data_IF_804860030691
#
_entry.id   IF_804860030691
#
_cell.length_a   1.000
_cell.length_b   1.000
_cell.length_c   1.000
_cell.angle_alpha   90.00
_cell.angle_beta   90.00
_cell.angle_gamma   90.00
#
_symmetry.space_group_name_H-M   'P 1'
#
loop_
_entity.id
_entity.type
_entity.pdbx_description
1 polymer ?
#
# COMPACT_ATOMS: atom_id res chain seq x y z
N UNK A 1 24.82 -21.20 -1.09
CA UNK A 1 24.54 -22.79 -1.31
C UNK A 1 25.72 -23.67 -1.17
N UNK A 2 27.09 -23.14 -1.52
CA UNK A 2 28.25 -23.47 -0.74
C UNK A 2 28.58 -23.89 0.70
N UNK A 3 28.25 -23.10 1.42
CA UNK A 3 27.40 -23.61 2.78
C UNK A 3 26.71 -24.73 3.17
N UNK A 4 25.53 -24.54 2.73
CA UNK A 4 24.82 -25.54 2.27
C UNK A 4 25.35 -26.94 2.11
N UNK A 5 26.35 -26.91 1.19
CA UNK A 5 26.92 -28.42 0.85
C UNK A 5 27.99 -28.56 1.82
N UNK A 6 28.89 -27.75 2.52
CA UNK A 6 29.91 -27.62 3.67
C UNK A 6 29.34 -28.68 4.64
N UNK A 7 28.24 -28.04 5.05
CA UNK A 7 27.46 -28.19 6.19
C UNK A 7 26.46 -29.60 5.99
N UNK A 8 26.20 -29.89 4.84
CA UNK A 8 25.63 -31.45 4.32
C UNK A 8 26.27 -32.53 4.83
N UNK A 9 27.79 -32.57 3.77
CA UNK A 9 29.14 -32.92 4.05
C UNK A 9 29.80 -33.03 5.44
N UNK A 10 29.25 -32.29 6.37
CA UNK A 10 30.16 -32.41 7.71
C UNK A 10 28.97 -33.32 8.15
N UNK A 11 27.63 -33.01 8.01
CA UNK A 11 26.86 -33.90 9.01
C UNK A 11 27.06 -35.67 8.31
N UNK A 12 27.17 -35.62 7.29
CA UNK A 12 27.58 -37.25 6.97
C UNK A 12 28.75 -37.40 7.00
N UNK A 13 30.11 -37.11 7.26
CA UNK A 13 31.16 -37.35 8.00
C UNK A 13 31.04 -37.99 9.25
N UNK A 14 29.87 -36.80 10.03
CA UNK A 14 29.57 -37.27 11.49
C UNK A 14 28.69 -38.52 11.76
N UNK A 15 27.55 -38.85 11.25
CA UNK A 15 27.07 -39.85 10.71
C UNK A 15 28.03 -40.91 10.45
N UNK A 16 29.25 -41.24 9.99
CA UNK A 16 29.85 -42.13 9.31
C UNK A 16 29.32 -42.40 8.10
N UNK A 17 29.10 -41.85 7.34
CA UNK A 17 28.39 -42.13 6.06
C UNK A 17 29.48 -41.76 5.00
N UNK A 18 29.33 -41.97 3.38
CA UNK A 18 29.45 -41.77 2.49
C UNK A 18 29.99 -40.15 1.96
N UNK A 19 31.25 -39.29 2.03
CA UNK A 19 31.03 -38.04 1.69
C UNK A 19 31.73 -37.79 0.01
N UNK A 20 31.43 -37.05 -0.73
CA UNK A 20 32.19 -36.74 -1.45
C UNK A 20 33.45 -36.06 -1.49
N UNK A 21 34.18 -35.63 -2.39
CA UNK A 21 35.80 -35.04 -2.27
C UNK A 21 35.29 -33.47 -2.32
N UNK A 22 36.18 -32.86 -1.63
CA UNK A 22 36.22 -31.12 -1.04
C UNK A 22 36.07 -30.90 -2.43
N UNK A 23 36.83 -31.10 -3.57
CA UNK A 23 37.10 -30.67 -4.82
C UNK A 23 35.75 -30.50 -5.41
N UNK A 24 34.61 -31.59 -5.19
CA UNK A 24 33.73 -31.48 -5.93
C UNK A 24 32.22 -30.62 -5.37
N UNK A 25 32.86 -30.10 -4.13
CA UNK A 25 31.75 -29.28 -3.68
C UNK A 25 31.51 -28.42 -4.12
N UNK A 26 32.57 -27.34 -4.95
CA UNK A 26 32.11 -26.26 -5.86
C UNK A 26 31.30 -26.53 -7.17
N UNK A 27 31.94 -27.56 -7.47
CA UNK A 27 31.44 -27.78 -9.04
C UNK A 27 29.63 -29.09 -8.31
N UNK A 28 28.86 -29.26 -7.55
CA UNK A 28 27.98 -29.80 -6.89
C UNK A 28 26.98 -28.14 -6.59
N UNK A 29 27.78 -27.46 -6.13
CA UNK A 29 27.22 -25.98 -5.63
C UNK A 29 26.37 -25.17 -6.93
N UNK A 30 27.42 -25.07 -7.74
CA UNK A 30 27.51 -24.53 -9.63
C UNK A 30 26.12 -25.39 -9.81
N UNK A 31 26.20 -26.56 -10.05
CA UNK A 31 25.25 -27.70 -10.74
C UNK A 31 23.84 -27.40 -9.81
N UNK A 32 23.72 -27.19 -8.58
CA UNK A 32 22.10 -27.29 -7.74
C UNK A 32 21.72 -25.33 -8.09
N UNK A 33 22.84 -24.37 -8.57
CA UNK A 33 22.43 -23.37 -8.81
C UNK A 33 22.06 -23.27 -9.96
N UNK A 34 22.47 -23.92 -10.91
CA UNK A 34 22.32 -23.73 -11.86
C UNK A 34 20.07 -24.47 -12.35
N UNK A 35 20.21 -25.78 -11.59
CA UNK A 35 19.32 -26.32 -11.65
C UNK A 35 18.07 -25.12 -10.43
N UNK A 36 18.72 -24.48 -9.73
CA UNK A 36 17.46 -23.89 -9.06
C UNK A 36 17.06 -22.74 -9.84
N UNK A 37 17.92 -21.59 -10.80
CA UNK A 37 17.73 -21.17 -11.33
C UNK A 37 17.26 -21.32 -12.60
N UNK A 38 17.12 -22.67 -13.13
CA UNK A 38 16.64 -23.66 -14.29
C UNK A 38 14.54 -23.92 -13.78
N UNK A 39 14.52 -24.55 -12.57
CA UNK A 39 13.56 -24.40 -11.69
C UNK A 39 12.73 -23.15 -11.56
N UNK A 40 13.17 -22.12 -10.91
CA UNK A 40 13.01 -20.54 -11.06
C UNK A 40 12.49 -19.98 -11.92
N UNK A 41 13.43 -19.87 -13.11
CA UNK A 41 13.34 -19.55 -14.29
C UNK A 41 11.92 -19.36 -14.71
N UNK A 42 10.65 -18.66 -14.47
CA UNK A 42 9.58 -18.12 -15.26
C UNK A 42 9.54 -17.78 -16.57
N UNK A 43 8.93 -18.70 -18.05
CA UNK A 43 9.62 -18.23 -18.85
C UNK A 43 9.08 -16.63 -18.88
N UNK A 44 9.54 -15.76 -19.49
CA UNK A 44 9.69 -14.31 -20.08
C UNK A 44 8.54 -14.32 -20.10
N UNK A 45 7.24 -13.78 -19.28
CA UNK A 45 5.94 -13.52 -19.68
C UNK A 45 6.10 -12.38 -20.98
N UNK A 46 5.63 -12.56 -22.25
CA UNK A 46 5.57 -11.66 -23.54
C UNK A 46 5.16 -10.49 -22.73
N UNK A 47 5.93 -9.21 -23.18
CA UNK A 47 5.61 -7.71 -23.26
C UNK A 47 4.21 -7.54 -23.08
N UNK A 48 3.61 -7.85 -22.25
CA UNK A 48 2.34 -7.14 -21.84
C UNK A 48 2.34 -5.30 -22.04
N UNK A 49 1.63 -4.82 -23.26
CA UNK A 49 1.74 -3.52 -22.92
C UNK A 49 1.76 -2.68 -21.46
N UNK A 50 2.62 -2.68 -20.85
CA UNK A 50 2.35 -2.25 -19.45
C UNK A 50 1.42 -0.49 -19.50
N UNK A 51 0.34 -0.75 -19.38
CA UNK A 51 -0.28 0.08 -19.16
C UNK A 51 0.16 0.97 -17.61
N UNK A 52 0.43 1.79 -17.43
CA UNK A 52 1.40 2.78 -16.67
C UNK A 52 -0.54 2.85 -15.67
N UNK A 53 -0.52 2.60 -14.82
CA UNK A 53 -1.97 1.89 -14.02
C UNK A 53 -1.92 3.79 -13.99
N UNK A 54 -2.97 4.56 -14.29
CA UNK A 54 -3.65 5.80 -13.85
C UNK A 54 -4.24 5.93 -13.02
N UNK A 55 -4.41 7.11 -12.24
CA UNK A 55 -5.46 7.34 -11.42
C UNK A 55 -6.68 7.44 -12.24
N UNK A 56 -8.02 6.84 -12.22
CA UNK A 56 -8.82 7.34 -13.05
C UNK A 56 -10.39 7.87 -12.24
N UNK A 57 -11.14 8.58 -12.63
CA UNK A 57 -12.21 9.19 -11.55
C UNK A 57 -13.24 8.13 -11.62
N UNK A 58 -13.74 8.02 -10.43
CA UNK A 58 -14.76 7.55 -10.46
C UNK A 58 -16.12 7.83 -11.48
N UNK A 59 -17.42 6.63 -10.97
CA UNK A 59 -18.48 6.87 -12.25
C UNK A 59 -18.76 8.42 -11.44
N UNK A 60 -20.22 9.07 -12.49
CA UNK A 60 -20.73 10.39 -12.00
C UNK A 60 -21.92 9.82 -10.69
N UNK A 61 -21.89 10.62 -10.37
CA UNK A 61 -21.93 10.95 -8.74
C UNK A 61 -21.95 10.07 -7.82
N UNK A 62 -20.27 9.72 -7.71
CA UNK A 62 -19.33 9.17 -6.94
C UNK A 62 -18.52 10.06 -6.61
N UNK A 63 -17.74 9.86 -5.30
CA UNK A 63 -16.62 10.44 -5.24
C UNK A 63 -15.26 9.32 -5.26
N UNK A 64 -14.12 9.86 -5.26
CA UNK A 64 -13.61 9.01 -4.90
C UNK A 64 -12.41 9.69 -3.96
N UNK A 65 -12.38 8.69 -2.48
CA UNK A 65 -11.24 8.96 -1.64
C UNK A 65 -9.97 8.03 -2.00
N UNK A 66 -8.82 8.31 -1.85
CA UNK A 66 -7.69 8.51 -2.03
C UNK A 66 -7.01 8.24 -0.77
N UNK A 67 -6.15 7.50 -0.07
CA UNK A 67 -5.38 7.41 1.23
C UNK A 67 -4.23 6.78 1.02
N UNK A 68 -3.42 7.63 2.07
CA UNK A 68 -1.76 6.76 2.16
C UNK A 68 -1.24 6.99 3.35
N UNK A 69 -0.76 6.42 4.14
CA UNK A 69 0.37 6.27 5.34
C UNK A 69 1.30 6.98 4.90
N UNK A 70 2.50 7.56 5.79
CA UNK A 70 3.68 7.41 6.04
C UNK A 70 4.02 7.64 7.25
N UNK A 71 5.49 6.91 7.50
CA UNK A 71 6.26 6.78 8.67
C UNK A 71 7.07 8.00 8.87
N UNK A 72 7.87 8.21 10.03
CA UNK A 72 8.58 9.40 10.40
C UNK A 72 9.44 9.15 11.24
N UNK A 73 10.40 8.27 11.00
CA UNK A 73 11.37 7.58 12.44
C UNK A 73 11.85 8.04 13.29
N UNK A 74 12.43 9.54 12.60
CA UNK A 74 12.96 10.71 13.35
C UNK A 74 12.08 11.05 14.52
N UNK A 75 11.00 11.41 14.52
CA UNK A 75 10.19 11.66 15.80
C UNK A 75 9.18 10.81 16.34
N UNK A 76 8.87 9.67 15.98
CA UNK A 76 8.20 8.58 16.41
C UNK A 76 6.62 8.75 16.16
N UNK A 77 6.41 9.43 14.85
CA UNK A 77 5.20 10.13 14.35
C UNK A 77 4.72 9.66 13.18
N UNK A 78 3.81 9.46 12.46
CA UNK A 78 3.29 8.96 11.10
C UNK A 78 2.13 10.22 10.74
N UNK A 79 2.30 10.13 9.27
CA UNK A 79 1.56 11.33 8.79
C UNK A 79 0.28 10.02 8.04
N UNK A 80 -0.99 10.66 8.40
CA UNK A 80 -2.19 10.17 7.48
C UNK A 80 -2.45 11.19 6.54
N UNK A 81 -2.41 11.04 4.74
CA UNK A 81 -2.76 11.97 4.04
C UNK A 81 -3.98 11.22 3.25
N UNK A 82 -5.47 11.93 2.98
CA UNK A 82 -6.07 11.91 2.25
C UNK A 82 -6.33 12.73 0.97
N UNK A 83 -6.97 12.72 -0.37
CA UNK A 83 -7.35 13.39 -0.89
C UNK A 83 -9.00 12.80 -1.69
N UNK A 84 -10.01 13.36 -1.46
CA UNK A 84 -11.77 13.07 -2.23
C UNK A 84 -11.65 14.13 -3.49
N UNK A 85 -12.00 13.47 -4.58
CA UNK A 85 -12.36 13.50 -5.99
C UNK A 85 -13.54 13.25 -6.88
N UNK A 86 -14.19 14.29 -7.64
CA UNK A 86 -15.28 13.96 -7.81
C UNK A 86 -15.48 12.95 -9.15
N UNK A 87 -16.34 12.91 -9.80
CA UNK A 87 -16.08 12.34 -11.20
C UNK A 87 -15.64 12.94 -12.32
N UNK A 88 -15.31 14.56 -12.17
CA UNK A 88 -14.65 15.30 -12.79
C UNK A 88 -12.88 15.23 -13.01
N UNK A 89 -12.68 14.33 -11.67
CA UNK A 89 -10.86 14.38 -11.12
C UNK A 89 -11.14 15.63 -10.37
N UNK A 90 -11.96 16.69 -10.20
CA UNK A 90 -11.90 17.69 -9.10
C UNK A 90 -11.58 17.72 -7.57
N UNK A 91 -10.84 18.11 -6.84
CA UNK A 91 -10.79 18.15 -5.73
C UNK A 91 -11.57 18.59 -4.70
N UNK A 92 -12.44 17.43 -4.14
CA UNK A 92 -13.59 17.80 -3.05
C UNK A 92 -13.27 18.71 -2.08
N UNK A 93 -12.02 17.69 -1.51
CA UNK A 93 -11.57 18.00 -0.32
C UNK A 93 -10.24 17.26 -0.47
N UNK A 94 -9.16 17.90 0.64
CA UNK A 94 -7.82 16.95 1.14
C UNK A 94 -7.45 17.02 2.86
N UNK A 95 -6.65 16.24 3.52
CA UNK A 95 -6.62 16.29 4.66
C UNK A 95 -5.46 15.90 4.33
N UNK A 96 -4.19 16.32 5.71
CA UNK A 96 -2.94 15.73 6.40
C UNK A 96 -3.58 15.32 7.94
N UNK A 97 -2.49 14.38 8.10
CA UNK A 97 -3.13 14.44 9.72
C UNK A 97 -2.06 13.92 10.35
N UNK A 98 -0.82 14.11 11.19
CA UNK A 98 -0.25 13.47 11.92
C UNK A 98 -0.50 13.20 13.35
N UNK A 99 0.00 11.60 13.96
CA UNK A 99 -0.35 10.69 14.63
C UNK A 99 1.07 10.29 15.18
N UNK A 100 0.57 9.72 17.07
CA UNK A 100 1.92 9.25 16.95
C UNK A 100 2.20 7.80 15.99
N UNK A 101 3.36 7.95 16.24
CA UNK A 101 3.78 6.06 14.92
C UNK A 101 3.14 4.94 15.98
N UNK A 102 2.29 4.03 15.06
CA UNK A 102 1.68 2.77 15.32
C UNK A 102 2.92 1.86 15.48
N UNK A 103 2.62 0.35 15.95
CA UNK A 103 3.48 -0.70 16.07
C UNK A 103 3.87 -1.57 14.48
N UNK A 104 3.09 -0.93 13.30
CA UNK A 104 3.28 -1.18 12.50
C UNK A 104 3.00 -0.33 11.16
N UNK A 105 4.25 -0.50 9.99
CA UNK A 105 2.92 0.03 8.80
C UNK A 105 1.86 0.03 8.61
N UNK A 106 1.28 -1.38 8.16
CA UNK A 106 -0.39 -1.27 8.33
C UNK A 106 -1.05 -1.00 8.92
N UNK A 107 -0.81 -0.86 10.15
CA UNK A 107 -1.89 0.14 11.04
C UNK A 107 -1.75 1.44 10.50
N UNK A 108 -0.72 2.20 10.32
CA UNK A 108 -0.89 3.58 9.69
C UNK A 108 -1.70 3.55 8.26
N UNK A 109 -1.37 2.50 7.64
CA UNK A 109 -2.47 2.79 5.98
C UNK A 109 -3.93 2.48 6.73
N UNK A 110 -4.24 1.73 7.78
CA UNK A 110 -5.39 1.32 8.23
C UNK A 110 -6.08 2.19 8.71
N UNK A 111 -5.39 2.97 9.51
CA UNK A 111 -5.79 4.56 10.22
C UNK A 111 -6.03 5.27 9.08
N UNK A 112 -5.20 5.50 8.05
CA UNK A 112 -5.14 6.75 6.86
C UNK A 112 -6.74 6.49 6.44
N UNK A 113 -7.20 4.83 6.28
CA UNK A 113 -7.99 4.40 5.59
C UNK A 113 -9.45 4.53 6.17
N UNK A 114 -9.49 4.74 7.36
CA UNK A 114 -10.72 5.13 8.42
C UNK A 114 -10.65 6.23 8.66
N UNK A 115 -9.57 7.30 8.68
CA UNK A 115 -9.80 8.86 8.55
C UNK A 115 -10.11 9.45 7.00
N UNK A 116 -9.90 8.78 6.41
CA UNK A 116 -10.63 9.37 4.61
C UNK A 116 -11.91 8.91 5.17
N UNK A 117 -12.65 7.89 5.13
CA UNK A 117 -13.79 7.42 5.75
C UNK A 117 -14.47 8.80 6.57
N UNK A 118 -14.43 9.22 7.62
CA UNK A 118 -14.68 9.81 8.52
C UNK A 118 -14.65 11.37 8.15
N UNK A 119 -13.81 11.64 7.55
CA UNK A 119 -14.01 12.83 7.03
C UNK A 119 -14.78 12.80 5.63
N UNK A 120 -14.71 11.88 4.25
CA UNK A 120 -16.31 11.94 3.33
C UNK A 120 -17.25 11.83 4.27
N UNK A 121 -17.66 11.57 5.36
CA UNK A 121 -18.74 11.34 6.29
C UNK A 121 -18.79 12.86 6.53
N UNK A 122 -17.88 13.34 7.34
CA UNK A 122 -17.92 14.88 7.94
C UNK A 122 -18.38 15.77 6.41
N UNK A 123 -18.25 15.56 5.54
CA UNK A 123 -18.59 16.54 4.35
C UNK A 123 -19.25 16.00 3.56
N UNK A 124 -20.67 14.84 4.44
CA UNK A 124 -21.91 14.92 3.59
C UNK A 124 -21.68 13.83 2.55
N UNK A 125 -20.37 13.33 1.82
CA UNK A 125 -20.61 12.35 1.13
C UNK A 125 -20.95 11.04 0.83
N UNK A 126 -21.90 10.53 0.48
CA UNK A 126 -22.54 9.05 0.42
C UNK A 126 -22.44 7.83 -0.85
N UNK A 127 -21.84 8.27 -1.42
CA UNK A 127 -21.08 7.31 -2.52
C UNK A 127 -19.69 7.50 -2.79
N UNK A 128 -18.71 6.39 -2.26
CA UNK A 128 -17.54 6.38 -1.94
C UNK A 128 -17.09 5.54 -2.34
N UNK A 129 -15.59 5.73 -3.54
CA UNK A 129 -14.72 4.75 -3.24
C UNK A 129 -13.58 5.07 -2.75
N UNK A 130 -13.37 3.83 -1.45
CA UNK A 130 -11.98 4.21 -0.77
C UNK A 130 -11.11 3.49 -1.53
N UNK A 131 -9.95 3.99 -1.76
CA UNK A 131 -9.04 3.59 -2.82
C UNK A 131 -7.29 3.95 -2.36
N UNK A 132 -6.83 3.03 -2.03
CA UNK A 132 -4.88 2.99 -1.10
C UNK A 132 -4.61 2.17 -2.16
N UNK A 133 -3.18 1.77 -1.64
CA UNK A 133 -1.69 1.10 -2.92
C UNK A 133 -1.59 0.00 -1.57
N UNK A 134 -2.17 -0.10 -0.46
CA UNK A 134 -1.85 -1.00 0.83
C UNK A 134 -2.72 -2.51 -0.13
N UNK A 135 -2.12 -3.12 -0.43
CA UNK A 135 -3.20 -3.97 -1.01
C UNK A 135 -3.55 -5.05 0.65
N UNK A 136 -2.65 -5.44 1.18
CA UNK A 136 -3.10 -6.00 2.84
C UNK A 136 -4.47 -5.30 3.47
N UNK A 137 -4.30 -3.91 3.41
CA UNK A 137 -5.72 -3.37 4.10
C UNK A 137 -6.82 -3.23 3.20
N UNK A 138 -6.68 -2.97 2.27
CA UNK A 138 -7.12 -3.42 0.87
C UNK A 138 -8.54 -4.78 1.19
N UNK A 139 -7.37 -5.77 0.90
CA UNK A 139 -8.10 -7.08 1.42
C UNK A 139 -8.17 -7.35 2.48
N UNK A 140 -7.94 -6.73 3.50
CA UNK A 140 -8.72 -7.04 4.97
C UNK A 140 -10.19 -6.11 5.20
N UNK A 141 -10.07 -5.59 4.36
CA UNK A 141 -11.24 -4.43 4.29
C UNK A 141 -12.49 -5.19 3.78
N UNK A 142 -12.03 -5.74 2.30
CA UNK A 142 -13.03 -7.10 1.37
C UNK A 142 -13.28 -8.32 2.03
N UNK A 143 -12.50 -8.61 3.15
CA UNK A 143 -12.74 -9.70 3.63
C UNK A 143 -13.86 -9.92 4.72
N UNK A 144 -14.64 -11.07 5.07
CA UNK A 144 -14.81 -11.31 6.28
C UNK A 144 -14.62 -11.83 7.74
N UNK A 145 -13.52 -12.40 6.87
CA UNK A 145 -12.43 -12.95 8.81
C UNK A 145 -10.78 -12.01 8.72
N UNK A 146 -11.73 -10.80 8.97
CA UNK A 146 -10.64 -9.48 9.15
C UNK A 146 -10.19 -9.62 10.27
N UNK A 147 -10.86 -10.16 11.72
CA UNK A 147 -10.14 -10.37 12.86
C UNK A 147 -8.82 -10.93 13.35
N UNK A 148 -8.97 -12.01 12.23
CA UNK A 148 -7.28 -12.79 12.34
C UNK A 148 -6.32 -12.12 12.07
N UNK A 149 -6.21 -10.55 11.43
CA UNK A 149 -5.36 -9.42 11.36
C UNK A 149 -4.85 -9.13 12.31
N UNK A 150 -3.68 -8.81 12.96
CA UNK A 150 -3.06 -7.86 13.97
C UNK A 150 -3.84 -6.44 14.21
N UNK A 151 -4.73 -6.01 13.00
CA UNK A 151 -4.94 -4.62 13.29
C UNK A 151 -6.53 -4.48 12.96
N UNK A 152 -7.54 -6.16 13.05
CA UNK A 152 -8.41 -6.34 12.44
C UNK A 152 -9.63 -5.51 13.48
N UNK A 153 -9.52 -5.31 15.04
CA UNK A 153 -10.61 -4.16 14.91
C UNK A 153 -10.63 -2.75 15.15
N UNK A 154 -9.70 -2.10 14.20
CA UNK A 154 -9.40 -1.44 13.39
C UNK A 154 -10.09 -1.41 11.76
N UNK A 155 -10.23 -2.47 11.55
CA UNK A 155 -11.48 -2.75 10.07
C UNK A 155 -12.53 -3.17 10.64
N UNK A 156 -12.62 -3.51 11.96
CA UNK A 156 -14.44 -3.51 12.47
C UNK A 156 -14.48 -2.00 12.27
N UNK A 157 -13.76 -1.08 13.18
CA UNK A 157 -14.27 0.54 12.92
C UNK A 157 -14.61 0.59 11.72
N UNK A 158 -13.95 0.50 10.83
CA UNK A 158 -14.00 0.70 8.85
C UNK A 158 -15.28 0.31 8.94
N UNK A 159 -15.79 -0.86 9.13
CA UNK A 159 -16.69 -1.56 8.80
C UNK A 159 -18.12 -1.50 9.40
N UNK A 160 -17.84 -0.80 10.04
CA UNK A 160 -18.86 0.06 11.18
C UNK A 160 -18.76 1.23 10.80
N UNK A 161 -18.44 1.94 9.87
CA UNK A 161 -18.96 3.43 8.99
C UNK A 161 -19.57 3.45 7.87
N UNK A 162 -19.36 1.83 7.41
CA UNK A 162 -20.28 1.23 6.04
C UNK A 162 -21.44 1.62 5.99
N UNK A 163 -22.33 1.26 6.85
CA UNK A 163 -23.64 1.65 7.27
C UNK A 163 -24.45 3.13 6.68
N UNK A 164 -23.16 3.99 7.02
CA UNK A 164 -23.64 5.27 7.08
C UNK A 164 -23.14 5.92 5.54
N UNK A 165 -22.57 5.53 4.88
CA UNK A 165 -22.83 5.67 2.92
C UNK A 165 -24.11 4.79 2.70
N UNK A 166 -24.21 5.37 1.75
CA UNK A 166 -25.27 4.98 0.44
C UNK A 166 -24.69 3.38 -0.10
N UNK A 167 -23.76 4.30 -0.58
CA UNK A 167 -22.58 2.85 -1.09
C UNK A 167 -21.10 3.11 -0.75
N UNK A 168 -20.53 2.21 -0.44
CA UNK A 168 -18.80 2.04 0.13
C UNK A 168 -18.31 1.19 -0.78
N UNK A 169 -17.21 1.45 -1.14
CA UNK A 169 -16.44 0.22 -2.05
C UNK A 169 -15.38 0.57 -2.12
N UNK A 170 -14.49 -0.65 -1.68
CA UNK A 170 -12.77 -0.74 -1.10
C UNK A 170 -11.75 -1.17 -2.81
N UNK A 171 -11.33 -0.61 -3.17
CA UNK A 171 -10.38 -0.47 -4.13
C UNK A 171 -9.09 -0.46 -4.29
N UNK A 172 -7.93 -1.72 -4.25
CA UNK A 172 -6.62 -1.42 -4.36
C UNK A 172 -5.95 -0.80 -5.89
N UNK A 173 -5.30 0.40 -5.56
CA UNK A 173 -4.49 1.03 -7.09
C UNK A 173 -3.40 0.74 -6.72
N UNK A 174 -2.33 0.77 -7.35
CA UNK A 174 -0.74 0.95 -7.77
C UNK A 174 -0.63 2.55 -6.98
N UNK A 175 0.84 2.47 -6.62
CA UNK A 175 1.37 3.54 -5.95
C UNK A 175 1.56 4.60 -7.48
N UNK A 176 1.64 4.26 -8.34
CA UNK A 176 1.19 5.57 -9.42
C UNK A 176 -0.49 5.87 -9.69
N UNK A 177 -1.01 5.79 -9.01
CA UNK A 177 -2.54 6.24 -9.06
C UNK A 177 -3.03 6.79 -7.24
N UNK A 178 -1.77 6.93 -6.68
CA UNK A 178 -2.20 6.93 -5.06
C UNK A 178 -1.14 8.30 -5.04
N UNK A 179 -0.65 8.88 -5.89
CA UNK A 179 0.83 9.79 -5.92
C UNK A 179 0.44 11.39 -4.83
N UNK A 180 -0.65 11.31 -5.23
CA UNK A 180 -1.24 12.54 -4.10
C UNK A 180 -1.74 12.75 -2.69
N UNK A 181 -2.60 11.49 -2.81
CA UNK A 181 -2.30 10.68 -0.99
C UNK A 181 -0.88 10.40 -0.43
N UNK A 182 -0.42 10.24 -1.41
CA UNK A 182 1.04 9.64 -1.03
C UNK A 182 2.05 10.64 -0.12
N UNK A 183 1.96 12.32 -1.02
CA UNK A 183 2.89 13.08 -0.68
C UNK A 183 1.76 13.96 0.28
N UNK A 184 0.32 14.11 0.46
CA UNK A 184 -0.01 14.43 1.79
C UNK A 184 0.46 13.40 2.78
N UNK A 185 0.54 12.64 3.07
CA UNK A 185 1.11 11.63 4.03
C UNK A 185 2.20 12.22 4.35
N UNK A 186 3.27 12.26 3.28
CA UNK A 186 4.37 12.64 3.42
C UNK A 186 4.57 14.13 3.89
N UNK A 187 3.63 15.26 3.70
CA UNK A 187 3.84 16.42 3.50
C UNK A 187 3.41 16.86 5.37
N UNK A 188 2.84 15.85 5.91
CA UNK A 188 2.06 15.87 6.89
C UNK A 188 3.28 16.37 7.91
N UNK A 189 4.10 16.24 8.21
CA UNK A 189 5.41 16.59 9.19
C UNK A 189 5.27 18.07 9.50
N UNK A 190 5.52 18.91 8.00
CA UNK A 190 5.86 19.51 7.32
C UNK A 190 4.85 21.12 7.87
N UNK A 191 3.67 20.60 8.02
CA UNK A 191 3.00 21.71 8.66
C UNK A 191 2.64 22.07 10.30
N UNK A 192 2.70 23.37 10.70
CA UNK A 192 2.50 23.65 11.76
C UNK A 192 1.57 23.16 12.90
N UNK A 193 0.63 22.86 12.00
CA UNK A 193 -0.75 21.98 12.66
C UNK A 193 -0.81 20.66 12.62
N UNK A 194 -0.77 19.83 13.43
CA UNK A 194 -0.95 17.94 13.62
C UNK A 194 -2.27 17.65 12.32
N UNK A 195 -3.14 18.65 12.04
CA UNK A 195 -4.28 18.44 11.24
C UNK A 195 -4.77 19.64 10.79
N UNK A 196 -4.11 19.49 8.87
CA UNK A 196 -4.24 20.47 7.87
C UNK A 196 -5.75 19.85 6.93
N UNK A 197 -6.54 20.70 6.48
CA UNK A 197 -7.73 20.38 5.61
C UNK A 197 -7.69 21.42 4.36
N UNK A 198 -7.92 20.75 3.29
CA UNK A 198 -8.47 21.81 2.11
C UNK A 198 -9.72 21.50 1.44
N UNK A 199 -10.68 22.25 1.28
CA UNK A 199 -11.85 22.28 0.80
C UNK A 199 -12.32 22.67 -0.56
N UNK A 200 -12.50 22.16 -1.72
CA UNK A 200 -12.44 22.53 -2.84
C UNK A 200 -11.14 23.76 -3.43
N UNK A 201 -10.00 22.76 -2.76
CA UNK A 201 -8.49 23.39 -3.27
C UNK A 201 -7.88 22.43 -3.18
N UNK A 202 -6.81 22.41 -4.39
CA UNK A 202 -5.73 21.32 -4.04
C UNK A 202 -3.96 22.34 -3.39
N UNK A 203 -4.23 21.27 -2.51
CA UNK A 203 -3.30 21.56 -1.66
C UNK A 203 -1.64 21.68 -2.28
N UNK A 204 -1.02 23.31 -2.62
CA UNK A 204 0.17 23.44 -3.10
C UNK A 204 1.12 22.18 -3.12
N UNK A 205 1.09 21.33 -1.40
CA UNK A 205 2.55 20.90 -2.04
C UNK A 205 1.94 19.29 -2.83
N UNK A 206 1.18 19.17 -3.11
CA UNK A 206 0.36 18.28 -3.95
C UNK A 206 -0.17 18.59 -5.59
N UNK A 207 0.02 20.11 -6.05
CA UNK A 207 0.35 20.37 -7.33
C UNK A 207 0.50 20.07 -8.03
N UNK A 208 1.57 19.31 -8.61
CA UNK A 208 2.50 18.65 -9.76
C UNK A 208 2.15 17.17 -9.68
N UNK A 209 1.95 16.92 -8.77
CA UNK A 209 1.11 15.11 -8.85
C UNK A 209 0.09 15.01 -8.98
N UNK A 210 -1.04 16.19 -8.49
CA UNK A 210 -2.17 16.19 -9.32
C UNK A 210 -2.50 16.52 -10.62
N UNK A 211 -1.89 17.59 -11.09
CA UNK A 211 -1.43 17.75 -12.68
C UNK A 211 -1.03 16.63 -13.11
N UNK A 212 -0.38 15.89 -12.88
CA UNK A 212 0.42 14.73 -13.76
C UNK A 212 -0.57 13.38 -13.64
N UNK A 213 -1.35 13.56 -12.60
CA UNK A 213 -2.85 12.76 -12.59
C UNK A 213 -3.82 12.85 -13.48
N UNK A 214 -4.50 14.21 -13.42
CA UNK A 214 -5.49 14.77 -14.60
C UNK A 214 -5.16 14.53 -15.91
N UNK A 215 -3.64 14.94 -16.40
CA UNK A 215 -2.96 14.68 -17.44
C UNK A 215 -3.22 13.78 -17.97
N UNK A 216 -2.97 12.39 -17.34
CA UNK A 216 -2.90 11.09 -18.21
C UNK A 216 -4.16 10.60 -17.84
N UNK A 217 -5.14 10.91 -17.23
CA UNK A 217 -6.93 10.72 -17.16
C UNK A 217 -7.37 10.82 -18.40
N UNK A 218 -6.80 12.23 -19.06
CA UNK A 218 -8.03 12.51 -20.53
C UNK A 218 -7.10 11.44 -21.51
#
# INVERSE_FOLDING_TARGET
MITSQIWLRRNKVRMGEAVADLKLINSMAQDALIEFQQATSKPPKPPSARTIPKWLPPPSNWVKANFDGAIFQGNAEAGLGAIIRNDCGLVMAALTQVIPLPISVEIVEVLAARRALIFALELGFDQVILEGDSEIAIRAMNSDDYMAAPFGHLIADIKALAPHFRSLVFCHTRRLGNKVAHRLAREACNFSSSFCSWIEEVPVCTFADYSAEIINST
#
